data_IF_209030040617
#
_entry.id   IF_209030040617
#
_cell.length_a   1.000
_cell.length_b   1.000
_cell.length_c   1.000
_cell.angle_alpha   90.00
_cell.angle_beta   90.00
_cell.angle_gamma   90.00
#
_symmetry.space_group_name_H-M   'P 1'
#
loop_
_entity.id
_entity.type
_entity.pdbx_description
1 polymer ?
#
# COMPACT_ATOMS: atom_id res chain seq x y z
N UNK A 1 0.22 -24.68 7.95
CA UNK A 1 -0.01 -22.91 7.02
C UNK A 1 1.21 -22.85 6.06
N UNK A 2 0.36 -22.73 5.01
CA UNK A 2 1.09 -22.08 3.45
C UNK A 2 0.69 -21.17 3.04
N UNK A 3 0.83 -20.15 3.80
CA UNK A 3 0.25 -18.89 2.78
C UNK A 3 1.00 -18.78 1.81
N UNK A 4 0.18 -19.04 0.73
CA UNK A 4 0.49 -18.50 -0.74
C UNK A 4 0.05 -17.23 -1.17
N UNK A 5 1.12 -16.18 -1.07
CA UNK A 5 0.93 -14.80 -1.85
C UNK A 5 1.18 -14.83 -3.40
N UNK A 6 0.16 -14.65 -4.15
CA UNK A 6 0.53 -14.69 -5.66
C UNK A 6 0.78 -13.18 -5.81
N UNK A 7 1.85 -12.60 -6.75
CA UNK A 7 2.29 -11.75 -7.38
C UNK A 7 1.41 -11.39 -9.01
N UNK A 8 0.36 -10.93 -8.82
CA UNK A 8 0.27 -10.79 -10.27
C UNK A 8 0.89 -9.14 -11.19
N UNK A 9 1.96 -9.81 -11.62
CA UNK A 9 2.43 -8.91 -12.31
C UNK A 9 1.74 -8.13 -13.86
N UNK A 10 1.13 -7.14 -13.65
CA UNK A 10 0.19 -6.48 -14.67
C UNK A 10 1.28 -6.04 -16.23
N UNK A 11 0.37 -7.01 -17.00
CA UNK A 11 0.93 -6.44 -18.82
C UNK A 11 -0.34 -6.13 -19.55
N UNK A 12 -1.60 -5.40 -18.47
CA UNK A 12 -3.01 -5.07 -18.75
C UNK A 12 -4.03 -6.16 -19.21
N UNK A 13 -3.35 -7.39 -18.56
CA UNK A 13 -4.70 -8.46 -18.43
C UNK A 13 -5.32 -8.48 -17.42
N UNK A 14 -4.40 -7.77 -16.27
CA UNK A 14 -4.48 -8.48 -15.10
C UNK A 14 -6.39 -7.71 -14.47
N UNK A 15 -6.62 -6.65 -14.88
CA UNK A 15 -8.44 -6.13 -14.64
C UNK A 15 -9.11 -7.39 -15.42
N UNK A 16 -8.48 -7.95 -16.43
CA UNK A 16 -9.74 -9.26 -16.82
C UNK A 16 -9.76 -10.87 -16.14
N UNK A 17 -9.25 -10.74 -15.43
CA UNK A 17 -8.97 -11.95 -14.76
C UNK A 17 -9.54 -12.17 -13.42
N UNK A 18 -9.77 -11.45 -12.57
CA UNK A 18 -9.98 -11.14 -11.51
C UNK A 18 -11.02 -12.71 -10.85
N UNK A 19 -11.97 -12.80 -11.58
CA UNK A 19 -12.96 -14.23 -11.65
C UNK A 19 -12.45 -14.97 -11.33
N UNK A 20 -11.38 -15.63 -12.96
CA UNK A 20 -10.66 -16.59 -13.04
C UNK A 20 -9.45 -16.70 -12.05
N UNK A 21 -9.34 -16.11 -11.71
CA UNK A 21 -8.13 -16.47 -10.88
C UNK A 21 -8.92 -16.87 -9.11
N UNK A 22 -10.04 -16.32 -8.50
CA UNK A 22 -10.47 -16.75 -8.04
C UNK A 22 -10.84 -18.20 -8.13
N UNK A 23 -11.24 -18.36 -9.14
CA UNK A 23 -11.86 -19.58 -9.73
C UNK A 23 -10.37 -21.04 -9.28
N UNK A 24 -9.19 -20.51 -10.10
CA UNK A 24 -8.02 -21.04 -9.89
C UNK A 24 -7.70 -21.48 -8.66
N UNK A 25 -7.79 -20.40 -7.92
CA UNK A 25 -7.20 -20.82 -6.54
C UNK A 25 -8.32 -21.45 -5.50
N UNK A 26 -9.54 -21.45 -5.98
CA UNK A 26 -10.57 -22.67 -5.42
C UNK A 26 -9.88 -24.38 -5.67
N UNK A 27 -9.56 -24.25 -7.27
CA UNK A 27 -9.55 -25.45 -7.52
C UNK A 27 -8.28 -26.18 -7.23
N UNK A 28 -7.47 -24.90 -6.92
CA UNK A 28 -5.90 -25.16 -6.20
C UNK A 28 -6.10 -25.83 -4.85
N UNK A 29 -7.35 -25.44 -3.98
CA UNK A 29 -7.84 -26.19 -2.74
C UNK A 29 -6.68 -24.78 -1.92
N UNK A 30 -6.11 -23.30 -1.87
CA UNK A 30 -5.81 -22.48 -1.73
C UNK A 30 -6.55 -22.48 -0.12
N UNK A 31 -5.68 -21.77 1.06
CA UNK A 31 -6.77 -21.86 2.37
C UNK A 31 -7.10 -20.22 1.95
N UNK A 32 -6.65 -19.35 1.13
CA UNK A 32 -7.09 -17.95 0.81
C UNK A 32 -6.58 -17.30 -0.30
N UNK A 33 -7.18 -16.30 -0.52
CA UNK A 33 -6.44 -15.44 -1.36
C UNK A 33 -6.51 -13.61 -1.10
N UNK A 34 -5.60 -13.19 -1.62
CA UNK A 34 -5.84 -11.79 -1.38
C UNK A 34 -5.76 -11.06 -2.37
N UNK A 35 -5.90 -10.02 -3.24
CA UNK A 35 -5.60 -9.37 -4.24
C UNK A 35 -5.13 -8.24 -3.29
N UNK A 36 -3.72 -7.70 -4.10
CA UNK A 36 -3.32 -6.37 -3.57
C UNK A 36 -3.48 -5.02 -4.39
N UNK A 37 -3.68 -4.25 -4.31
CA UNK A 37 -4.06 -2.67 -5.13
C UNK A 37 -2.68 -2.65 -5.35
N UNK A 38 -2.32 -2.25 -6.99
CA UNK A 38 -0.87 -1.66 -7.10
C UNK A 38 -0.29 -0.50 -6.63
N UNK A 39 0.50 -0.36 -6.41
CA UNK A 39 1.21 0.71 -5.45
C UNK A 39 2.26 1.37 -6.85
N UNK A 40 0.96 2.13 -7.67
CA UNK A 40 1.05 3.26 -8.44
C UNK A 40 1.49 4.61 -8.29
N UNK A 41 3.00 5.11 -9.14
CA UNK A 41 3.41 6.44 -8.85
C UNK A 41 3.02 7.11 -10.66
N UNK A 42 3.04 8.41 -10.84
CA UNK A 42 3.38 9.14 -12.01
C UNK A 42 4.92 9.35 -11.93
N UNK A 43 5.10 10.08 -13.36
CA UNK A 43 6.93 10.56 -13.15
C UNK A 43 6.50 11.62 -13.26
N UNK A 44 5.33 12.43 -12.67
CA UNK A 44 5.68 13.95 -12.20
C UNK A 44 5.58 13.63 -10.72
N UNK A 45 4.42 12.58 -9.99
CA UNK A 45 4.55 12.41 -8.53
C UNK A 45 5.98 12.22 -7.89
N UNK A 46 6.14 11.56 -8.88
CA UNK A 46 7.86 10.75 -8.47
C UNK A 46 8.93 11.70 -8.36
N UNK A 47 8.63 12.87 -9.41
CA UNK A 47 9.72 13.70 -9.90
C UNK A 47 9.52 14.85 -8.55
N UNK A 48 8.29 15.38 -8.02
CA UNK A 48 8.08 15.94 -6.85
C UNK A 48 8.14 14.98 -5.75
N UNK A 49 8.44 13.85 -5.63
CA UNK A 49 8.94 12.89 -4.54
C UNK A 49 10.32 13.02 -4.71
N UNK A 50 11.26 12.68 -5.42
CA UNK A 50 12.71 12.55 -5.40
C UNK A 50 13.28 13.83 -5.53
N UNK A 51 12.42 15.81 -5.42
CA UNK A 51 12.84 16.81 -5.17
C UNK A 51 12.36 16.99 -4.04
N UNK A 52 11.60 16.24 -3.88
CA UNK A 52 10.83 17.10 -2.07
C UNK A 52 11.47 16.06 -0.45
N UNK A 53 12.36 14.69 -1.31
CA UNK A 53 13.45 13.72 -0.34
C UNK A 53 14.39 14.39 -0.62
N UNK A 54 15.07 15.00 -1.04
CA UNK A 54 15.88 16.36 -1.16
C UNK A 54 16.71 16.86 -0.30
N UNK A 55 15.08 17.49 0.14
CA UNK A 55 14.99 18.35 1.62
C UNK A 55 14.75 17.62 2.84
N UNK A 56 14.52 16.22 2.88
CA UNK A 56 14.14 15.68 4.11
C UNK A 56 14.74 13.91 4.34
N UNK A 57 16.04 14.08 4.98
CA UNK A 57 16.84 13.26 5.60
C UNK A 57 16.47 11.69 5.71
N UNK A 58 14.96 11.71 5.65
CA UNK A 58 14.49 10.91 6.47
C UNK A 58 14.02 9.06 5.48
N UNK A 59 14.27 9.85 4.37
CA UNK A 59 13.50 8.50 3.17
C UNK A 59 15.09 8.07 2.72
N UNK A 60 14.31 6.29 3.18
CA UNK A 60 15.25 5.96 2.18
C UNK A 60 14.48 4.65 1.76
N UNK A 61 14.36 4.70 0.58
CA UNK A 61 13.81 3.53 -0.95
C UNK A 61 12.74 3.10 -0.51
N UNK A 62 11.35 2.68 -1.37
CA UNK A 62 11.75 1.80 -2.55
C UNK A 62 9.99 2.23 -3.26
N UNK A 63 9.68 3.09 -3.14
CA UNK A 63 8.69 3.99 -4.10
C UNK A 63 8.45 4.14 -5.85
N UNK A 64 9.99 4.28 -5.94
CA UNK A 64 10.55 4.81 -7.23
C UNK A 64 10.34 3.21 -8.44
N UNK A 65 9.92 2.07 -8.06
CA UNK A 65 9.90 1.17 -8.64
C UNK A 65 8.44 0.89 -9.61
N UNK A 66 7.35 1.79 -9.67
CA UNK A 66 6.43 1.87 -10.04
C UNK A 66 5.56 2.60 -10.67
N UNK A 67 6.34 2.80 -11.87
CA UNK A 67 6.15 3.87 -12.79
C UNK A 67 4.96 3.17 -13.61
N UNK A 68 3.94 3.67 -13.48
CA UNK A 68 2.49 2.80 -14.41
C UNK A 68 2.35 4.01 -15.26
N UNK A 69 1.64 3.60 -16.54
CA UNK A 69 1.52 3.90 -17.73
C UNK A 69 -0.05 3.88 -18.45
N UNK A 70 -0.86 4.20 -17.12
CA UNK A 70 -2.30 3.38 -17.62
C UNK A 70 -2.65 2.92 -18.34
N UNK A 71 -3.79 2.22 -18.52
CA UNK A 71 -4.44 1.17 -19.34
C UNK A 71 -5.32 0.15 -18.36
N UNK A 72 -5.16 0.05 -17.23
CA UNK A 72 -6.00 -1.14 -16.79
C UNK A 72 -7.33 -0.47 -16.93
N UNK A 73 -8.55 -1.13 -17.50
CA UNK A 73 -9.84 -1.23 -17.07
C UNK A 73 -10.26 -1.27 -15.75
N UNK A 74 -10.72 0.00 -15.42
CA UNK A 74 -11.25 0.10 -14.10
C UNK A 74 -12.61 -0.41 -13.71
N UNK A 75 -13.23 -0.62 -15.17
CA UNK A 75 -14.75 -0.64 -15.01
C UNK A 75 -15.06 -2.12 -14.84
N UNK A 76 -13.85 -3.00 -15.66
CA UNK A 76 -13.77 -4.14 -15.66
C UNK A 76 -13.22 -4.73 -14.55
N UNK A 77 -12.52 -4.72 -13.52
CA UNK A 77 -12.30 -4.68 -12.20
C UNK A 77 -13.20 -4.80 -11.25
N UNK A 78 -14.00 -3.17 -11.21
CA UNK A 78 -14.88 -2.67 -10.49
C UNK A 78 -16.15 -4.00 -10.89
N UNK A 79 -16.72 -4.37 -12.13
CA UNK A 79 -17.20 -5.22 -12.09
C UNK A 79 -16.73 -6.96 -11.62
N UNK A 80 -16.02 -7.23 -11.77
CA UNK A 80 -15.27 -8.16 -11.15
C UNK A 80 -15.79 -8.55 -9.62
N UNK A 81 -14.78 -7.34 -9.02
CA UNK A 81 -15.02 -6.94 -7.77
C UNK A 81 -16.33 -7.49 -7.16
N UNK A 82 -17.01 -6.50 -7.77
CA UNK A 82 -18.91 -6.85 -7.11
C UNK A 82 -19.20 -8.58 -7.20
N UNK A 83 -18.53 -9.01 -8.72
CA UNK A 83 -19.19 -10.71 -8.90
C UNK A 83 -18.40 -11.22 -7.64
N UNK A 84 -17.62 -11.33 -7.24
CA UNK A 84 -17.20 -11.94 -6.44
C UNK A 84 -17.41 -11.83 -4.67
N UNK A 85 -17.83 -10.61 -4.80
CA UNK A 85 -18.60 -10.56 -3.72
C UNK A 85 -19.98 -10.73 -3.13
N UNK A 86 -20.44 -10.77 -4.74
CA UNK A 86 -22.00 -11.65 -4.74
C UNK A 86 -22.08 -13.31 -4.48
N UNK A 87 -20.37 -13.60 -5.03
CA UNK A 87 -20.50 -15.00 -5.46
C UNK A 87 -20.81 -15.63 -3.84
N UNK A 88 -21.09 -16.90 -3.66
CA UNK A 88 -20.40 -17.36 -2.74
C UNK A 88 -19.16 -18.61 -2.86
N UNK A 89 -18.37 -17.83 -2.30
CA UNK A 89 -16.81 -18.93 -2.11
C UNK A 89 -16.53 -19.64 -1.27
N UNK A 90 -15.55 -20.50 -1.87
CA UNK A 90 -15.70 -21.89 -1.29
C UNK A 90 -13.89 -21.62 -0.27
N UNK A 91 -13.23 -20.11 -0.68
CA UNK A 91 -12.14 -19.68 0.16
C UNK A 91 -12.28 -18.15 0.68
N UNK A 92 -11.44 -17.68 1.90
CA UNK A 92 -11.84 -16.76 1.68
C UNK A 92 -10.99 -15.59 0.97
N UNK A 93 -12.01 -14.35 0.54
CA UNK A 93 -10.78 -13.80 -0.74
C UNK A 93 -10.91 -12.17 -0.22
N UNK A 94 -9.63 -11.55 0.08
CA UNK A 94 -9.77 -10.06 0.43
C UNK A 94 -9.57 -9.16 -1.38
N UNK A 95 -9.75 -7.95 -0.72
CA UNK A 95 -8.58 -6.77 -1.38
C UNK A 95 -8.15 -5.87 -0.54
N UNK A 96 -6.77 -5.44 -0.70
CA UNK A 96 -5.37 -4.77 -0.09
C UNK A 96 -4.82 -3.39 -0.90
N UNK A 97 -5.26 -2.53 -0.27
CA UNK A 97 -5.79 -2.19 0.95
C UNK A 97 -7.28 -1.96 0.88
N UNK A 98 -8.33 -2.06 1.76
CA UNK A 98 -9.47 -2.17 1.71
C UNK A 98 -10.40 -1.03 1.09
N UNK A 99 -9.66 -0.51 -0.13
CA UNK A 99 -10.72 0.74 -0.83
C UNK A 99 -11.80 0.46 -1.06
N UNK A 100 -12.80 1.34 -0.83
CA UNK A 100 -14.25 0.94 -1.55
C UNK A 100 -13.93 0.92 -2.67
N UNK A 101 -14.92 0.15 -3.38
CA UNK A 101 -15.07 -0.51 -4.59
C UNK A 101 -15.48 0.82 -5.50
N UNK A 102 -16.45 1.47 -5.34
CA UNK A 102 -16.74 2.75 -6.51
C UNK A 102 -15.66 3.99 -5.76
N UNK A 103 -14.27 3.68 -5.10
CA UNK A 103 -13.44 4.96 -5.32
C UNK A 103 -12.17 4.20 -5.51
N UNK A 104 -12.17 2.80 -6.15
CA UNK A 104 -11.12 2.20 -6.71
C UNK A 104 -10.75 2.72 -8.22
N UNK A 105 -11.75 3.48 -8.72
CA UNK A 105 -11.56 4.08 -10.18
C UNK A 105 -10.28 4.99 -9.83
N UNK A 106 -10.42 5.79 -8.71
CA UNK A 106 -9.92 6.73 -8.47
C UNK A 106 -8.71 6.67 -8.09
N UNK A 107 -8.19 5.25 -7.55
CA UNK A 107 -6.47 4.93 -7.42
C UNK A 107 -5.91 4.90 -8.77
N UNK A 108 -6.70 4.39 -9.55
CA UNK A 108 -5.60 3.71 -10.53
C UNK A 108 -5.41 5.04 -11.88
N UNK A 109 -6.81 6.04 -11.77
CA UNK A 109 -7.18 6.82 -12.97
C UNK A 109 -7.20 8.46 -12.44
N UNK A 110 -6.79 8.61 -11.17
CA UNK A 110 -6.70 10.24 -10.54
C UNK A 110 -5.97 10.39 -8.97
N UNK A 111 -5.02 10.50 -9.80
CA UNK A 111 -3.31 10.73 -8.86
C UNK A 111 -3.47 11.68 -7.91
N UNK A 112 -4.18 12.46 -7.92
CA UNK A 112 -4.38 14.20 -7.11
C UNK A 112 -5.95 13.51 -6.69
N UNK A 113 -6.67 12.58 -6.29
CA UNK A 113 -7.81 12.14 -5.40
C UNK A 113 -7.30 11.51 -4.07
N UNK A 114 -7.69 12.61 -3.20
CA UNK A 114 -7.44 12.53 -1.71
C UNK A 114 -8.16 11.19 -1.10
N UNK A 115 -7.98 10.39 -1.20
CA UNK A 115 -8.69 9.24 -0.27
C UNK A 115 -8.47 10.11 1.07
N UNK A 116 -9.08 9.21 2.14
CA UNK A 116 -8.97 9.74 3.68
C UNK A 116 -7.28 10.25 4.21
N UNK A 117 -7.43 11.08 4.66
CA UNK A 117 -6.37 11.75 5.04
C UNK A 117 -5.73 11.55 5.85
N UNK A 118 -5.67 10.19 6.82
CA UNK A 118 -4.78 9.39 7.65
C UNK A 118 -4.14 8.33 7.29
N UNK A 119 -2.84 8.01 8.00
CA UNK A 119 -1.99 7.31 7.53
C UNK A 119 -1.64 6.84 9.39
N UNK A 120 -2.47 6.12 9.90
CA UNK A 120 -2.13 5.04 11.25
C UNK A 120 -1.26 4.27 11.65
N UNK A 121 -0.75 4.02 10.43
CA UNK A 121 0.59 2.82 10.94
C UNK A 121 2.07 3.78 11.62
N UNK A 122 2.01 5.06 11.57
CA UNK A 122 2.45 5.94 12.73
C UNK A 122 2.55 5.81 14.27
N UNK A 123 1.32 5.21 14.17
CA UNK A 123 0.59 5.34 15.44
C UNK A 123 0.39 3.95 16.20
N UNK A 124 0.17 2.87 15.31
CA UNK A 124 -0.18 1.44 15.44
C UNK A 124 0.95 0.72 15.47
N UNK A 125 1.89 0.68 14.34
CA UNK A 125 3.19 -0.09 14.00
C UNK A 125 4.41 0.02 13.68
N UNK A 126 5.05 -0.63 13.82
CA UNK A 126 6.72 -0.78 14.11
C UNK A 126 6.81 -1.63 12.82
N UNK A 127 7.87 -1.24 11.84
CA UNK A 127 8.94 -1.97 10.89
C UNK A 127 9.76 -2.05 11.83
N UNK A 128 10.76 -3.41 11.83
CA UNK A 128 11.76 -3.49 11.93
C UNK A 128 12.64 -3.89 10.88
N UNK A 129 14.15 -3.64 10.53
CA UNK A 129 14.37 -4.16 9.06
C UNK A 129 15.31 -5.12 9.93
N UNK A 130 16.12 -6.13 9.26
CA UNK A 130 17.02 -7.29 9.89
C UNK A 130 18.15 -6.47 10.64
N UNK A 131 18.49 -5.79 10.35
CA UNK A 131 19.94 -4.70 10.31
C UNK A 131 19.30 -4.07 11.62
N UNK A 132 18.51 -3.88 12.24
CA UNK A 132 17.69 -3.66 13.50
C UNK A 132 16.95 -1.38 13.31
N UNK A 133 17.31 -1.14 12.12
CA UNK A 133 16.29 -0.12 11.89
C UNK A 133 14.96 0.10 11.94
N UNK A 134 14.51 0.83 12.87
CA UNK A 134 12.97 1.05 13.17
C UNK A 134 12.36 2.17 12.70
N UNK A 135 11.33 2.29 12.08
CA UNK A 135 10.40 3.01 11.66
C UNK A 135 8.62 2.48 11.71
N UNK A 136 7.92 3.89 11.40
CA UNK A 136 6.54 3.07 11.52
C UNK A 136 6.02 2.96 10.36
N UNK A 137 6.77 2.97 9.25
CA UNK A 137 6.81 2.13 7.87
C UNK A 137 8.16 1.73 7.25
N UNK A 138 8.16 0.71 6.27
CA UNK A 138 9.42 0.26 5.22
C UNK A 138 10.07 1.76 4.54
N UNK A 139 9.03 2.64 4.40
CA UNK A 139 9.74 3.91 3.71
C UNK A 139 10.07 4.99 4.75
N UNK A 140 10.14 4.93 5.75
CA UNK A 140 10.51 5.97 6.75
C UNK A 140 11.24 5.31 8.11
N UNK A 141 12.32 4.73 8.10
CA UNK A 141 13.27 4.45 9.04
C UNK A 141 13.78 5.65 10.16
N UNK A 142 13.56 5.62 11.64
CA UNK A 142 13.27 6.55 12.21
C UNK A 142 14.75 6.58 12.98
N UNK A 143 15.05 5.44 13.37
CA UNK A 143 16.46 5.06 14.74
C UNK A 143 16.66 3.84 14.13
N UNK A 144 16.93 3.21 15.24
CA UNK A 144 17.95 1.78 15.24
C UNK A 144 17.82 1.03 16.93
N UNK A 145 16.90 -0.10 16.25
CA UNK A 145 16.81 -0.83 18.34
C UNK A 145 18.01 -1.65 18.75
N UNK A 146 19.10 -1.65 18.18
CA UNK A 146 20.54 -1.91 18.48
C UNK A 146 20.63 -1.38 20.14
N UNK A 147 20.58 -0.40 20.69
CA UNK A 147 21.47 0.21 21.49
C UNK A 147 19.89 1.15 22.16
N UNK A 148 19.00 0.89 22.15
CA UNK A 148 17.89 1.61 22.97
C UNK A 148 16.35 0.81 22.52
N UNK A 149 15.65 0.93 23.78
CA UNK A 149 14.41 0.01 23.65
C UNK A 149 13.70 0.75 22.94
N UNK A 150 12.47 0.03 22.05
CA UNK A 150 11.38 0.28 21.20
C UNK A 150 10.63 1.59 22.04
N UNK A 151 10.24 1.73 23.55
CA UNK A 151 9.94 2.29 23.78
C UNK A 151 10.32 3.88 24.43
N UNK A 152 11.67 3.96 24.36
CA UNK A 152 12.58 5.11 23.98
C UNK A 152 12.44 5.70 22.12
N UNK A 153 12.71 4.72 21.21
CA UNK A 153 12.53 5.54 20.12
C UNK A 153 11.50 5.45 19.89
N UNK A 154 10.24 4.46 20.31
CA UNK A 154 8.70 5.36 19.94
C UNK A 154 7.96 6.50 20.31
N UNK A 155 8.54 6.96 21.73
CA UNK A 155 8.39 8.28 22.04
C UNK A 155 9.51 9.18 22.17
N UNK A 156 10.40 9.33 21.17
CA UNK A 156 11.54 10.06 21.18
C UNK A 156 11.23 10.98 20.38
N UNK A 157 11.98 12.14 20.15
CA UNK A 157 11.83 13.71 19.38
C UNK A 157 11.28 13.47 18.04
N UNK A 158 11.95 12.18 17.30
CA UNK A 158 12.01 12.05 16.32
C UNK A 158 10.45 11.37 15.58
N UNK A 159 10.60 10.39 16.46
CA UNK A 159 9.32 10.03 16.32
C UNK A 159 7.65 10.20 16.22
N UNK A 160 7.94 11.56 17.49
CA UNK A 160 6.88 12.41 17.60
C UNK A 160 7.05 13.43 17.06
N UNK A 161 7.91 14.17 16.40
CA UNK A 161 7.75 14.65 15.13
C UNK A 161 7.41 14.54 13.45
N UNK A 162 7.88 13.25 13.34
CA UNK A 162 6.84 12.59 11.87
C UNK A 162 5.67 12.69 11.84
N UNK A 163 4.88 12.04 13.52
CA UNK A 163 3.79 11.93 13.90
C UNK A 163 2.76 13.13 14.00
N UNK A 164 3.53 14.63 14.34
CA UNK A 164 3.07 15.41 14.35
C UNK A 164 3.13 16.28 13.13
N UNK A 165 3.77 15.91 11.92
CA UNK A 165 3.89 16.39 10.72
C UNK A 165 2.53 15.57 9.87
N UNK A 166 2.61 14.44 9.77
CA UNK A 166 1.15 13.86 9.35
C UNK A 166 0.00 14.41 10.22
N UNK A 167 -0.10 14.88 11.00
CA UNK A 167 -1.09 15.38 11.61
C UNK A 167 -1.40 16.39 10.93
N UNK A 168 -0.39 17.19 11.21
CA UNK A 168 -0.57 18.88 10.48
C UNK A 168 -0.45 19.05 9.15
N UNK A 169 0.22 18.66 8.46
CA UNK A 169 0.45 18.38 7.27
C UNK A 169 -0.24 17.81 6.13
N UNK A 170 -0.82 16.73 7.02
CA UNK A 170 -1.53 15.62 6.27
C UNK A 170 -0.41 14.87 5.42
N UNK A 171 -1.15 13.74 4.35
CA UNK A 171 -0.13 12.85 3.95
C UNK A 171 0.90 13.05 2.82
N UNK A 172 2.07 12.96 3.21
CA UNK A 172 3.03 13.11 2.34
C UNK A 172 3.07 12.38 0.60
N UNK A 173 3.15 13.12 -0.31
CA UNK A 173 2.87 12.49 -1.84
C UNK A 173 2.95 10.76 -2.19
N UNK A 174 4.41 10.28 -0.89
CA UNK A 174 4.91 9.30 -0.83
C UNK A 174 3.78 8.61 -0.35
N UNK A 175 2.48 8.65 0.53
CA UNK A 175 1.68 8.24 1.59
C UNK A 175 0.34 7.62 0.91
N UNK A 176 0.01 9.37 -0.58
CA UNK A 176 -1.30 8.62 -1.32
C UNK A 176 -1.93 7.71 -1.96
N UNK A 177 -0.61 6.63 -1.97
CA UNK A 177 -1.01 5.30 -2.97
C UNK A 177 -0.45 4.09 -1.89
N UNK A 178 0.01 4.35 -1.08
CA UNK A 178 0.35 3.15 -0.34
C UNK A 178 -0.27 1.87 0.34
N UNK A 179 -0.01 1.30 0.22
CA UNK A 179 -0.96 -0.06 0.77
C UNK A 179 -1.25 -0.38 1.78
N UNK A 180 -0.12 0.30 2.97
CA UNK A 180 -0.13 0.03 4.76
C UNK A 180 -1.17 1.20 4.90
N UNK A 181 -1.80 2.04 4.06
CA UNK A 181 -2.75 3.08 4.60
C UNK A 181 -4.28 2.03 5.19
N UNK A 182 -5.01 2.93 6.12
CA UNK A 182 -6.08 2.27 6.00
C UNK A 182 -7.35 3.91 5.31
N UNK A 183 -8.08 2.46 4.45
CA UNK A 183 -8.58 3.42 3.46
C UNK A 183 -10.07 3.40 3.87
#
# INVERSE_FOLDING_TARGET
>A
MKNKIFFLKDDGRVSQILEDTVSLAEDLGVDSLTFQHSMFSNEEVRKEYVDGVEADRVNQINILGFTYKGGINTDSMIRQIRNIQKRKLKIPVGFYPSIKVDEIKFCYNDFNYEFRDRCLSAWRKAVITPKGDIGPCVNHLLDNIGNKSFNEIWNSKRYKGFRKELKTRGLMPSCLRCCLREY
#
